data_IF_977847610005
#
_entry.id   IF_977847610005
#
_cell.length_a   1.000
_cell.length_b   1.000
_cell.length_c   1.000
_cell.angle_alpha   90.00
_cell.angle_beta   90.00
_cell.angle_gamma   90.00
#
_symmetry.space_group_name_H-M   'P 1'
#
loop_
_entity.id
_entity.type
_entity.pdbx_description
1 polymer ?
#
# COMPACT_ATOMS: atom_id res chain seq x y z
N UNK A 1 -5.04 -19.82 -18.52
CA UNK A 1 -4.09 -21.11 -18.64
C UNK A 1 -4.75 -21.97 -17.49
N UNK A 2 -4.89 -23.61 -18.27
CA UNK A 2 -5.57 -24.75 -16.98
C UNK A 2 -4.86 -25.36 -15.98
N UNK A 3 -5.58 -25.74 -15.13
CA UNK A 3 -5.17 -25.70 -13.95
C UNK A 3 -3.49 -26.84 -13.92
N UNK A 4 -2.53 -26.37 -13.26
CA UNK A 4 -1.41 -27.34 -13.84
C UNK A 4 -1.52 -28.70 -12.71
N UNK A 5 -1.21 -30.07 -13.38
CA UNK A 5 -1.21 -31.16 -12.83
C UNK A 5 -0.72 -30.97 -11.11
N UNK A 6 -1.18 -32.00 -9.96
CA UNK A 6 -1.18 -32.19 -8.61
C UNK A 6 0.43 -32.87 -8.80
N UNK A 7 1.18 -32.48 -7.59
CA UNK A 7 2.78 -32.71 -7.88
C UNK A 7 2.56 -34.36 -7.11
N UNK A 8 1.49 -34.83 -6.67
CA UNK A 8 1.43 -36.29 -6.82
C UNK A 8 1.39 -37.22 -7.39
N UNK A 9 0.56 -36.48 -8.81
CA UNK A 9 0.09 -37.10 -9.84
C UNK A 9 1.90 -37.44 -11.07
N UNK A 10 2.54 -35.79 -10.87
CA UNK A 10 3.65 -35.68 -11.32
C UNK A 10 4.80 -36.86 -10.79
N UNK A 11 5.02 -36.75 -9.63
CA UNK A 11 5.96 -37.98 -8.61
C UNK A 11 5.35 -39.37 -9.18
N UNK A 12 4.57 -39.61 -8.82
CA UNK A 12 3.80 -41.42 -9.54
C UNK A 12 4.09 -41.66 -10.81
N UNK A 13 3.63 -40.53 -11.78
CA UNK A 13 4.27 -41.10 -13.44
C UNK A 13 5.54 -40.74 -13.67
N UNK A 14 6.32 -39.99 -12.61
CA UNK A 14 7.80 -40.00 -12.74
C UNK A 14 8.45 -41.38 -12.48
N UNK A 15 8.26 -42.13 -11.19
CA UNK A 15 8.31 -43.30 -10.30
C UNK A 15 8.17 -44.93 -11.44
N UNK A 16 6.94 -44.25 -11.88
CA UNK A 16 5.97 -45.48 -13.20
C UNK A 16 7.66 -45.56 -13.82
N UNK A 17 8.06 -44.87 -14.62
CA UNK A 17 8.93 -44.11 -15.77
C UNK A 17 10.08 -45.28 -15.03
N UNK A 18 10.41 -44.58 -13.88
CA UNK A 18 11.98 -45.00 -13.66
C UNK A 18 11.86 -46.70 -12.56
N UNK A 19 10.88 -47.18 -12.51
CA UNK A 19 10.87 -48.44 -12.17
C UNK A 19 10.83 -49.05 -13.78
N UNK A 20 11.37 -48.56 -14.88
CA UNK A 20 11.59 -49.37 -16.14
C UNK A 20 10.60 -49.59 -17.27
N UNK A 21 9.05 -48.53 -17.05
CA UNK A 21 7.61 -48.80 -17.37
C UNK A 21 8.11 -47.56 -18.82
N UNK A 22 7.42 -48.10 -20.07
CA UNK A 22 7.70 -46.91 -21.45
C UNK A 22 6.65 -46.08 -21.12
N UNK A 23 7.51 -44.72 -21.74
CA UNK A 23 6.28 -43.67 -21.32
C UNK A 23 4.82 -43.80 -22.19
N UNK A 24 5.22 -44.70 -23.22
CA UNK A 24 3.48 -45.00 -23.87
C UNK A 24 2.56 -45.39 -23.04
N UNK A 25 3.05 -46.77 -22.33
CA UNK A 25 2.23 -47.01 -20.89
C UNK A 25 1.82 -45.51 -20.11
N UNK A 26 2.95 -45.07 -19.34
CA UNK A 26 2.71 -44.26 -18.29
C UNK A 26 1.68 -43.53 -19.25
N UNK A 27 1.46 -42.62 -20.64
CA UNK A 27 1.00 -42.09 -20.62
C UNK A 27 -0.67 -42.66 -20.67
N UNK A 28 -1.02 -43.74 -20.89
CA UNK A 28 -2.26 -44.38 -21.21
C UNK A 28 -2.80 -44.87 -19.98
N UNK A 29 -1.91 -45.12 -18.91
CA UNK A 29 -2.27 -45.44 -17.87
C UNK A 29 -2.80 -44.46 -16.68
N UNK A 30 -1.98 -43.19 -17.08
CA UNK A 30 -2.12 -41.76 -16.11
C UNK A 30 -3.29 -40.87 -16.76
N UNK A 31 -3.24 -41.42 -17.87
CA UNK A 31 -4.32 -40.44 -19.58
C UNK A 31 -3.92 -39.17 -19.40
N UNK A 32 -2.68 -38.88 -19.67
CA UNK A 32 -1.57 -37.92 -19.94
C UNK A 32 -0.96 -37.59 -20.92
N UNK A 33 -1.07 -36.43 -22.04
CA UNK A 33 0.04 -36.20 -22.71
C UNK A 33 1.09 -36.88 -22.70
N UNK A 34 1.97 -37.50 -23.70
CA UNK A 34 3.19 -37.55 -23.42
C UNK A 34 4.17 -36.91 -23.72
N UNK A 35 3.76 -35.14 -24.36
CA UNK A 35 4.48 -34.23 -24.34
C UNK A 35 4.48 -33.40 -22.96
N UNK A 36 3.56 -33.56 -21.89
CA UNK A 36 3.86 -33.37 -20.50
C UNK A 36 4.90 -34.27 -19.95
N UNK A 37 5.08 -35.32 -19.78
CA UNK A 37 5.89 -36.46 -19.55
C UNK A 37 6.84 -36.19 -19.66
N UNK A 38 7.61 -35.88 -21.13
CA UNK A 38 8.63 -35.48 -21.52
C UNK A 38 8.86 -33.98 -20.95
N UNK A 39 8.43 -33.22 -20.88
CA UNK A 39 8.43 -32.15 -19.81
C UNK A 39 8.99 -32.20 -18.89
N UNK A 40 8.22 -33.10 -18.09
CA UNK A 40 8.12 -33.37 -16.45
C UNK A 40 10.47 -34.31 -16.61
N UNK A 41 10.13 -34.96 -17.41
CA UNK A 41 11.28 -35.61 -17.77
C UNK A 41 12.70 -34.34 -17.64
N UNK A 42 12.59 -34.07 -18.18
CA UNK A 42 13.49 -32.38 -18.64
C UNK A 42 13.69 -32.08 -17.23
N UNK A 43 12.12 -31.49 -16.67
CA UNK A 43 12.03 -30.41 -15.78
C UNK A 43 12.90 -31.56 -14.17
N UNK A 44 12.85 -32.75 -14.31
CA UNK A 44 13.63 -33.43 -13.74
C UNK A 44 15.18 -33.75 -13.51
N UNK A 45 15.53 -33.95 -14.97
CA UNK A 45 16.88 -33.69 -15.09
C UNK A 45 17.52 -32.23 -14.94
N UNK A 46 16.49 -31.22 -14.87
CA UNK A 46 17.53 -29.41 -14.72
C UNK A 46 17.37 -29.35 -13.67
N UNK A 47 16.35 -30.09 -12.29
CA UNK A 47 16.28 -29.55 -11.23
C UNK A 47 16.30 -30.30 -10.10
N UNK A 48 16.24 -31.57 -10.55
CA UNK A 48 16.65 -32.74 -9.77
C UNK A 48 15.18 -32.96 -9.23
N UNK A 49 14.32 -32.07 -9.30
CA UNK A 49 12.74 -32.18 -8.65
C UNK A 49 11.54 -32.05 -9.87
N UNK A 50 10.15 -32.88 -9.59
CA UNK A 50 9.36 -32.38 -10.63
C UNK A 50 8.25 -31.11 -9.74
N UNK A 51 8.37 -30.59 -9.41
CA UNK A 51 7.84 -29.16 -9.06
C UNK A 51 7.29 -28.27 -10.23
N UNK A 52 6.52 -27.61 -9.36
CA UNK A 52 5.63 -26.31 -10.56
C UNK A 52 6.81 -25.23 -11.09
N UNK A 53 7.45 -24.55 -11.68
CA UNK A 53 8.09 -23.33 -12.01
C UNK A 53 7.39 -22.08 -11.04
N UNK A 54 7.80 -21.92 -10.38
CA UNK A 54 7.32 -20.96 -9.45
C UNK A 54 7.80 -19.64 -10.11
N UNK A 55 7.24 -18.59 -9.69
CA UNK A 55 7.93 -17.19 -10.09
C UNK A 55 7.47 -16.85 -11.61
N UNK A 56 6.94 -17.69 -12.69
CA UNK A 56 6.42 -16.75 -13.84
C UNK A 56 5.50 -16.00 -13.81
N UNK A 57 4.42 -15.48 -12.87
CA UNK A 57 3.45 -14.45 -12.70
C UNK A 57 4.77 -13.55 -12.04
N UNK A 58 5.30 -12.49 -12.72
CA UNK A 58 5.87 -11.17 -12.80
C UNK A 58 4.64 -10.10 -12.37
N UNK A 59 4.05 -10.10 -11.03
CA UNK A 59 3.12 -8.70 -11.19
C UNK A 59 3.26 -7.40 -12.03
N UNK A 60 2.32 -7.13 -11.71
CA UNK A 60 2.20 -5.38 -12.89
C UNK A 60 3.34 -4.39 -11.33
N UNK A 61 4.06 -3.70 -12.85
CA UNK A 61 5.10 -2.69 -11.81
C UNK A 61 3.91 -1.76 -11.32
N UNK A 62 4.97 -1.14 -10.02
CA UNK A 62 3.98 -0.13 -9.87
C UNK A 62 4.49 1.00 -10.31
N UNK A 63 3.52 1.67 -10.16
CA UNK A 63 3.82 3.89 -10.93
C UNK A 63 4.20 4.29 -9.94
N UNK A 64 4.07 3.99 -8.67
CA UNK A 64 4.98 5.12 -7.35
C UNK A 64 6.31 3.78 -6.76
N UNK A 65 7.38 3.69 -7.18
CA UNK A 65 8.37 2.95 -6.60
C UNK A 65 9.52 3.78 -5.80
N UNK A 66 9.55 5.15 -5.91
CA UNK A 66 9.81 5.98 -4.56
C UNK A 66 9.24 6.18 -3.38
N UNK A 67 9.20 5.37 -2.03
CA UNK A 67 8.41 5.63 -0.80
C UNK A 67 9.10 6.89 0.10
N UNK A 68 9.97 7.33 -0.63
CA UNK A 68 10.57 8.42 0.37
C UNK A 68 10.58 9.70 -0.22
N UNK A 69 10.76 9.79 -1.57
CA UNK A 69 10.15 11.18 -2.06
C UNK A 69 8.49 11.35 -2.06
N UNK A 70 7.50 10.38 -1.68
CA UNK A 70 6.20 10.07 -1.33
C UNK A 70 6.12 10.63 -0.04
N UNK A 71 6.90 10.41 0.98
CA UNK A 71 6.70 11.05 2.18
C UNK A 71 6.77 12.47 2.35
N UNK A 72 8.27 12.97 1.39
CA UNK A 72 8.22 14.13 1.46
C UNK A 72 7.02 15.14 0.61
N UNK A 73 6.29 14.55 -0.41
CA UNK A 73 5.05 14.49 -0.95
C UNK A 73 3.99 14.79 -0.04
N UNK A 74 4.17 14.48 0.66
CA UNK A 74 3.15 13.55 1.64
C UNK A 74 3.20 15.33 2.95
N UNK A 75 4.29 15.33 3.09
CA UNK A 75 4.49 16.52 4.44
C UNK A 75 3.66 17.94 4.11
N UNK A 76 4.67 18.16 2.40
CA UNK A 76 4.21 19.35 1.47
C UNK A 76 2.47 19.50 1.51
N UNK A 77 1.75 18.23 1.56
CA UNK A 77 0.05 18.39 1.07
C UNK A 77 -0.42 18.10 1.90
N UNK A 78 -0.52 18.01 3.36
CA UNK A 78 -1.12 17.35 4.19
C UNK A 78 -2.73 17.90 4.45
N UNK A 79 -3.34 18.49 4.48
CA UNK A 79 -4.52 19.11 3.92
C UNK A 79 -5.15 18.51 2.31
N UNK A 80 -4.33 18.28 1.51
CA UNK A 80 -4.93 17.81 0.19
C UNK A 80 -5.71 16.39 0.11
N UNK A 81 -6.81 16.14 -0.27
CA UNK A 81 -7.49 15.32 -0.31
C UNK A 81 -6.76 14.03 -1.66
N UNK A 82 -7.51 13.09 -1.71
CA UNK A 82 -6.46 11.93 -2.47
C UNK A 82 -6.81 12.36 -3.68
N UNK A 83 -7.66 12.89 -3.90
CA UNK A 83 -7.68 13.07 -5.50
C UNK A 83 -7.01 14.64 -6.15
N UNK A 84 -7.16 15.71 -4.95
CA UNK A 84 -5.94 16.75 -5.48
C UNK A 84 -4.83 16.26 -5.04
N UNK A 85 -4.39 15.06 -4.58
CA UNK A 85 -2.74 14.49 -4.55
C UNK A 85 -2.41 13.62 -5.81
N UNK A 86 -3.68 13.68 -6.08
CA UNK A 86 -3.43 12.70 -7.57
C UNK A 86 -3.21 13.41 -9.06
N UNK A 87 -3.70 14.45 -9.03
CA UNK A 87 -3.63 15.52 -9.72
C UNK A 87 -2.15 16.19 -9.58
N UNK A 88 -1.99 16.55 -8.78
CA UNK A 88 -0.81 16.98 -8.48
C UNK A 88 0.73 16.00 -8.35
N UNK A 89 0.54 14.98 -8.22
CA UNK A 89 1.79 14.07 -8.36
C UNK A 89 1.81 14.19 -9.84
N UNK A 90 3.56 13.91 -9.73
CA UNK A 90 4.21 14.29 -10.85
C UNK A 90 3.98 12.90 -11.83
N UNK A 91 3.21 11.89 -11.86
CA UNK A 91 3.00 11.09 -12.81
C UNK A 91 1.78 10.58 -12.67
N UNK A 92 1.16 10.41 -13.54
CA UNK A 92 -0.30 9.96 -14.11
C UNK A 92 -0.95 8.76 -13.37
N UNK A 93 -1.29 9.00 -11.75
CA UNK A 93 -2.02 8.05 -10.52
C UNK A 93 -3.59 8.11 -10.30
N UNK A 94 -3.84 7.42 -10.13
CA UNK A 94 -5.49 7.06 -9.79
C UNK A 94 -5.54 8.09 -7.85
N UNK A 95 -6.37 8.56 -7.45
CA UNK A 95 -6.11 8.45 -6.24
C UNK A 95 -6.32 7.18 -5.33
N UNK A 96 -7.03 6.18 -6.12
CA UNK A 96 -6.68 4.67 -5.43
C UNK A 96 -5.53 4.33 -5.02
N UNK A 97 -4.77 5.07 -6.28
CA UNK A 97 -3.39 4.28 -5.98
C UNK A 97 -2.55 5.46 -4.92
N UNK A 98 -2.84 6.52 -4.65
CA UNK A 98 -1.90 7.28 -4.00
C UNK A 98 -2.68 6.46 -2.03
N UNK A 99 -4.09 6.27 -2.26
CA UNK A 99 -4.63 6.14 -1.12
C UNK A 99 -3.97 4.78 -0.36
N UNK A 100 -3.65 3.89 -1.65
CA UNK A 100 -3.00 2.73 -1.67
C UNK A 100 -1.32 2.84 -1.10
N UNK A 101 -0.93 3.82 -1.63
CA UNK A 101 0.70 4.09 -1.14
C UNK A 101 0.65 5.02 0.08
N UNK A 102 -0.14 5.95 0.87
CA UNK A 102 -0.15 6.63 1.92
C UNK A 102 -0.52 5.46 2.84
N UNK A 103 -1.44 4.27 2.92
CA UNK A 103 -1.35 2.77 3.44
C UNK A 103 -0.14 2.27 3.96
N UNK A 104 0.28 2.23 2.40
CA UNK A 104 2.11 1.66 2.31
C UNK A 104 2.67 1.97 3.47
N UNK A 105 3.14 3.24 3.08
CA UNK A 105 3.62 4.50 4.03
C UNK A 105 3.91 4.40 5.70
N UNK A 106 2.29 4.17 5.85
CA UNK A 106 1.97 4.22 7.52
C UNK A 106 0.95 5.32 7.68
N UNK A 107 0.77 6.49 6.95
CA UNK A 107 -0.18 7.63 7.09
C UNK A 107 -1.63 6.92 7.51
N UNK A 108 -2.38 8.25 7.67
CA UNK A 108 -3.88 8.05 7.65
C UNK A 108 -4.60 9.07 8.18
N UNK A 109 -5.55 9.30 7.46
CA UNK A 109 -6.18 10.60 7.50
C UNK A 109 -6.97 10.69 8.89
N UNK A 110 -6.46 12.14 9.91
CA UNK A 110 -7.02 12.74 10.99
C UNK A 110 -7.43 13.72 11.33
N UNK A 111 -8.04 14.13 12.39
CA UNK A 111 -8.92 15.53 12.50
C UNK A 111 -7.79 16.43 12.71
N UNK A 112 -7.53 17.82 12.28
CA UNK A 112 -6.54 18.71 12.95
C UNK A 112 -7.08 19.68 13.97
N UNK A 113 -7.00 19.67 14.73
CA UNK A 113 -7.49 20.76 16.49
C UNK A 113 -6.79 21.81 15.81
N UNK A 114 -6.30 22.59 14.89
CA UNK A 114 -5.16 23.57 14.55
C UNK A 114 -6.10 24.37 13.98
N UNK A 115 -6.63 25.95 14.22
CA UNK A 115 -7.28 27.09 12.70
C UNK A 115 -6.15 27.33 12.12
N UNK A 116 -6.06 26.99 11.03
CA UNK A 116 -5.37 27.63 10.01
C UNK A 116 -4.22 28.96 10.08
N UNK A 117 -5.37 29.96 11.06
CA UNK A 117 -4.70 30.94 11.11
C UNK A 117 -4.16 31.55 12.21
N UNK A 118 -3.89 30.41 13.44
CA UNK A 118 -3.69 30.51 15.16
C UNK A 118 -2.07 30.35 14.33
N UNK A 119 -1.60 31.62 15.33
CA UNK A 119 -0.16 32.57 15.39
C UNK A 119 0.53 31.99 17.13
N UNK A 120 1.31 30.98 17.30
CA UNK A 120 1.80 30.43 18.59
C UNK A 120 2.31 31.68 19.67
N UNK A 121 3.24 32.55 17.89
CA UNK A 121 3.63 33.47 19.12
C UNK A 121 2.41 34.64 19.59
N UNK A 122 1.84 35.33 18.74
CA UNK A 122 1.22 36.17 19.26
C UNK A 122 0.08 35.41 20.33
N UNK A 123 -0.36 34.52 20.38
CA UNK A 123 -1.08 33.71 21.71
C UNK A 123 -0.24 33.92 22.73
N UNK A 124 1.29 33.55 22.70
CA UNK A 124 1.78 33.65 23.98
C UNK A 124 2.31 34.62 24.39
N UNK A 125 2.58 35.71 23.83
CA UNK A 125 2.66 37.08 24.11
C UNK A 125 1.41 37.43 24.90
N UNK A 126 -0.12 37.79 23.95
CA UNK A 126 -1.09 37.86 24.51
C UNK A 126 -1.52 37.01 26.34
N UNK A 127 -0.95 35.89 26.63
CA UNK A 127 -0.77 35.28 27.87
C UNK A 127 0.13 35.84 28.78
N UNK A 128 1.12 36.42 28.29
CA UNK A 128 1.43 37.13 29.40
C UNK A 128 1.62 37.87 29.30
N UNK A 129 0.30 38.75 28.73
CA UNK A 129 0.02 40.05 29.22
C UNK A 129 -1.21 39.93 29.71
N UNK A 130 -2.15 38.62 30.05
CA UNK A 130 -2.69 38.66 30.86
C UNK A 130 -2.68 37.85 32.32
N UNK A 131 -1.78 37.12 32.20
CA UNK A 131 -1.05 36.56 33.43
C UNK A 131 -0.83 37.68 34.46
N UNK A 132 -0.13 38.58 34.06
CA UNK A 132 -0.10 40.19 35.01
C UNK A 132 -1.25 41.26 35.66
N UNK A 133 -2.60 40.49 34.60
CA UNK A 133 -3.09 41.19 35.42
C UNK A 133 -4.22 40.25 36.36
N UNK A 134 -4.45 40.77 37.43
CA UNK A 134 -5.45 40.50 38.26
C UNK A 134 -6.84 40.00 37.91
N UNK A 135 -6.68 38.68 38.89
CA UNK A 135 -8.61 37.63 38.21
C UNK A 135 -9.46 38.66 38.20
N UNK A 136 -9.72 39.16 39.34
CA UNK A 136 -10.64 40.00 39.80
C UNK A 136 -11.14 41.38 39.04
N UNK A 137 -10.08 41.99 37.89
CA UNK A 137 -10.40 42.75 36.94
C UNK A 137 -10.62 42.40 35.67
N UNK A 138 -10.28 41.38 35.69
CA UNK A 138 -10.82 40.96 34.00
C UNK A 138 -11.88 40.25 33.95
N UNK A 139 -12.65 41.19 32.65
CA UNK A 139 -13.86 41.45 31.85
C UNK A 139 -13.34 41.18 30.55
N UNK A 140 -14.22 39.72 30.19
CA UNK A 140 -14.43 39.58 28.80
C UNK A 140 -15.25 39.66 27.79
N UNK A 141 -15.36 40.64 27.14
CA UNK A 141 -16.33 41.30 26.04
C UNK A 141 -15.86 40.18 24.73
N UNK A 142 -16.73 39.61 24.24
CA UNK A 142 -16.41 38.43 22.88
C UNK A 142 -18.12 38.57 22.15
N UNK A 143 -17.68 39.15 20.60
CA UNK A 143 -19.15 39.25 19.93
C UNK A 143 -18.86 37.65 18.72
N UNK A 144 -19.81 36.92 18.91
CA UNK A 144 -20.22 36.41 18.19
C UNK A 144 -20.59 36.45 16.49
N UNK A 145 -19.48 36.66 15.89
CA UNK A 145 -19.08 36.40 13.78
C UNK A 145 -19.50 35.16 13.72
N UNK A 146 -20.69 34.80 12.92
CA UNK A 146 -20.60 33.70 11.67
C UNK A 146 -19.49 34.09 10.80
N UNK A 147 -18.26 33.85 10.65
CA UNK A 147 -17.52 33.54 9.49
C UNK A 147 -17.52 32.21 8.74
N UNK A 148 -18.00 32.79 7.14
CA UNK A 148 -18.27 31.55 6.24
C UNK A 148 -16.83 30.91 6.09
N UNK A 149 -15.64 30.90 6.82
CA UNK A 149 -14.37 30.62 6.69
C UNK A 149 -14.45 29.03 7.16
N UNK A 150 -14.71 28.25 5.74
CA UNK A 150 -14.90 26.45 5.81
C UNK A 150 -13.12 26.41 5.82
N UNK A 151 -12.65 26.37 6.85
CA UNK A 151 -10.89 24.94 7.00
C UNK A 151 -11.04 24.49 6.80
N UNK A 152 -10.19 23.43 6.78
CA UNK A 152 -10.00 22.25 6.38
C UNK A 152 -9.68 21.22 7.55
N UNK A 153 -10.96 20.72 8.57
CA UNK A 153 -10.61 20.14 9.59
C UNK A 153 -9.90 19.18 9.28
N UNK A 154 -8.85 18.07 8.53
CA UNK A 154 -8.44 17.01 8.46
C UNK A 154 -7.17 16.93 7.68
N UNK A 155 -6.27 16.48 7.88
CA UNK A 155 -5.07 16.21 7.06
C UNK A 155 -4.42 14.60 6.99
N UNK A 156 -3.53 14.37 6.34
CA UNK A 156 -2.38 13.10 6.63
C UNK A 156 -1.30 13.33 7.84
N UNK A 157 -1.24 11.93 8.69
CA UNK A 157 -0.45 12.16 9.52
C UNK A 157 -0.38 10.71 9.91
N UNK A 158 1.09 10.40 10.29
CA UNK A 158 1.72 8.90 10.93
C UNK A 158 0.62 8.30 11.48
N UNK A 159 0.39 6.94 11.62
CA UNK A 159 -0.33 6.15 12.64
C UNK A 159 0.22 6.32 13.54
N UNK A 160 -0.82 6.53 14.81
CA UNK A 160 -0.29 7.06 16.06
C UNK A 160 -0.68 8.60 16.22
N UNK A 161 0.04 9.30 15.35
CA UNK A 161 0.53 10.56 15.99
C UNK A 161 -0.74 11.56 15.45
N UNK A 162 -0.86 12.67 15.89
CA UNK A 162 -1.78 13.89 15.26
C UNK A 162 -1.08 14.44 14.18
N UNK A 163 -2.73 15.24 13.60
CA UNK A 163 -2.04 16.23 12.63
C UNK A 163 -2.07 17.33 13.00
#
# INVERSE_FOLDING_TARGET
MPSPYSYDLRKGVIQYIESGKRIIEASQVFNISRKVIYDWKKLKKETGDVQLKTGYQKGHSHKITDMEGFKKFLESNKDKSSRELAILYPSKVSARTIINMIRKVGYSYKKTFLHPKRNHKLRNEFIEKITTIDKDKLVFLDESGIEDNACREHGWSPKGERC
#
